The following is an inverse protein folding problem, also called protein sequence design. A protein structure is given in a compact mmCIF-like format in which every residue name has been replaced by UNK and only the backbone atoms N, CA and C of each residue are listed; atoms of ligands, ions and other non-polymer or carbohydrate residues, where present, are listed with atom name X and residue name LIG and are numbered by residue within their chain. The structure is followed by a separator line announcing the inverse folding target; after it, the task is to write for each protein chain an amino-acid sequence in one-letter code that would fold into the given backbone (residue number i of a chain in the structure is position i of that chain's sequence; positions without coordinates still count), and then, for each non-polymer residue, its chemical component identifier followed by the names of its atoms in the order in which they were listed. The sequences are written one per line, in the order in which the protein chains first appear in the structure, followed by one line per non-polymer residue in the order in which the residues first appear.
data_IF_726175494124
#
_entry.id   IF_726175494124
#
_cell.length_a   1.000
_cell.length_b   1.000
_cell.length_c   1.000
_cell.angle_alpha   90.00
_cell.angle_beta   90.00
_cell.angle_gamma   90.00
#
_symmetry.space_group_name_H-M   'P 1'
#
loop_
_entity.id
_entity.type
_entity.pdbx_description
1 polymer ?
#
# COMPACT_ATOMS: atom_id res chain seq x y z
N UNK A 1 23.26 -10.35 -18.94
CA UNK A 1 22.94 -10.26 -17.44
C UNK A 1 22.41 -8.68 -17.55
N UNK A 2 21.11 -8.65 -18.29
CA UNK A 2 20.45 -7.68 -18.00
C UNK A 2 19.85 -6.79 -16.69
N UNK A 3 20.61 -6.18 -15.92
CA UNK A 3 19.72 -5.50 -14.93
C UNK A 3 19.08 -4.43 -15.06
N UNK A 4 17.53 -5.04 -15.03
CA UNK A 4 16.35 -3.92 -15.56
C UNK A 4 16.58 -2.84 -14.73
N UNK A 5 16.91 -1.53 -14.97
CA UNK A 5 16.61 -0.51 -14.15
C UNK A 5 15.01 -0.15 -14.34
N UNK A 6 14.46 -0.77 -13.17
CA UNK A 6 12.86 0.14 -13.42
C UNK A 6 13.21 1.30 -13.04
N UNK A 7 12.35 2.08 -14.04
CA UNK A 7 12.14 3.64 -14.08
C UNK A 7 11.67 4.11 -12.31
N UNK A 8 12.21 4.66 -11.83
CA UNK A 8 11.95 5.09 -10.44
C UNK A 8 10.70 6.52 -10.52
N UNK A 9 9.44 6.08 -10.73
CA UNK A 9 8.28 7.38 -11.39
C UNK A 9 7.36 6.60 -9.99
N UNK A 10 7.88 8.01 -9.23
CA UNK A 10 6.81 8.63 -8.42
C UNK A 10 5.50 9.13 -8.40
N UNK A 11 4.62 8.31 -8.86
CA UNK A 11 3.32 8.99 -8.88
C UNK A 11 2.58 9.39 -7.52
N UNK A 12 2.25 10.48 -7.75
CA UNK A 12 1.99 11.70 -6.73
C UNK A 12 0.31 11.64 -6.87
N UNK A 13 0.11 10.82 -6.13
CA UNK A 13 -1.72 10.28 -6.49
C UNK A 13 -2.08 11.01 -5.25
N UNK A 14 -3.06 11.93 -5.12
CA UNK A 14 -4.18 12.36 -3.75
C UNK A 14 -3.61 11.31 -2.97
N UNK A 15 -4.30 10.34 -2.95
CA UNK A 15 -4.19 9.32 -1.67
C UNK A 15 -2.58 9.01 -1.35
N UNK A 16 -1.49 9.58 -1.75
CA UNK A 16 -0.04 9.75 -1.15
C UNK A 16 -0.42 10.91 -0.51
N UNK A 17 -0.80 12.17 -1.07
CA UNK A 17 -0.65 13.13 -0.42
C UNK A 17 -1.22 13.37 0.57
N UNK A 18 -2.81 12.52 0.95
CA UNK A 18 -3.26 12.35 2.02
C UNK A 18 -2.74 11.97 2.83
N UNK A 19 -2.35 10.77 2.73
CA UNK A 19 -2.08 9.94 3.85
C UNK A 19 -0.40 10.47 4.01
N UNK A 20 -0.02 10.91 3.48
CA UNK A 20 1.98 11.69 4.18
C UNK A 20 1.15 13.30 4.54
N UNK A 21 -0.10 13.76 4.66
CA UNK A 21 -0.30 14.29 5.33
C UNK A 21 -1.14 14.10 6.53
N UNK A 22 -1.68 13.30 6.92
CA UNK A 22 -2.43 12.54 8.12
C UNK A 22 -1.47 12.00 8.85
N UNK A 23 -0.11 11.17 8.85
CA UNK A 23 0.94 10.63 9.10
C UNK A 23 1.80 11.61 9.91
N UNK A 24 1.83 12.99 8.84
CA UNK A 24 2.97 13.96 9.39
C UNK A 24 2.22 14.84 10.55
N UNK A 25 0.23 15.08 10.35
CA UNK A 25 -0.18 15.41 11.71
C UNK A 25 -0.19 14.30 12.77
N UNK A 26 -0.16 13.00 12.72
CA UNK A 26 0.14 12.04 13.81
C UNK A 26 1.49 12.59 14.56
N UNK A 27 2.47 12.28 13.92
CA UNK A 27 3.48 12.70 14.27
C UNK A 27 4.10 13.64 14.77
N UNK A 28 3.26 15.15 14.12
CA UNK A 28 3.65 16.31 14.82
C UNK A 28 2.58 15.85 16.26
N UNK A 29 1.73 15.28 16.39
CA UNK A 29 1.10 15.26 17.73
C UNK A 29 1.85 14.40 18.74
N UNK A 30 2.45 12.99 18.23
CA UNK A 30 3.57 12.44 18.33
C UNK A 30 4.59 13.31 19.32
N UNK A 31 5.54 14.33 18.69
CA UNK A 31 6.04 15.09 18.78
C UNK A 31 6.03 16.73 20.35
N UNK A 32 4.66 16.21 20.19
CA UNK A 32 4.18 17.15 21.10
C UNK A 32 4.35 16.66 22.28
N UNK A 33 4.18 15.24 22.24
CA UNK A 33 4.28 14.10 23.76
C UNK A 33 6.16 14.00 24.06
N UNK A 34 6.91 14.56 23.60
CA UNK A 34 7.77 15.05 24.09
C UNK A 34 8.26 14.49 25.41
N UNK A 35 9.59 13.87 26.35
CA UNK A 35 9.75 13.90 27.67
C UNK A 35 11.05 13.75 27.80
N UNK A 36 11.70 14.37 28.80
CA UNK A 36 12.86 13.64 29.23
C UNK A 36 12.93 12.49 30.51
N UNK A 37 14.32 12.35 30.50
CA UNK A 37 14.35 11.31 31.20
C UNK A 37 15.85 11.71 32.47
N UNK A 38 15.07 12.06 33.36
CA UNK A 38 16.03 12.91 34.57
C UNK A 38 16.91 11.53 34.92
N UNK A 39 17.73 12.51 35.84
CA UNK A 39 19.07 11.55 36.04
C UNK A 39 19.96 10.49 35.81
N UNK A 40 19.46 10.26 33.99
CA UNK A 40 19.78 9.27 33.36
C UNK A 40 20.35 10.07 32.01
N UNK A 41 19.94 11.24 31.88
CA UNK A 41 20.57 11.98 30.88
C UNK A 41 20.54 13.49 30.93
N UNK A 42 20.94 14.26 29.75
CA UNK A 42 20.72 15.84 30.23
C UNK A 42 19.31 16.15 29.95
N UNK A 43 18.95 16.84 30.40
CA UNK A 43 17.10 17.66 29.72
C UNK A 43 17.05 18.10 28.56
N UNK A 44 18.37 17.92 27.66
CA UNK A 44 17.94 18.32 26.66
C UNK A 44 17.78 17.47 25.50
N UNK A 45 18.40 16.28 25.77
CA UNK A 45 18.06 14.99 25.24
C UNK A 45 16.13 14.29 25.46
N UNK A 46 15.63 14.63 24.87
CA UNK A 46 13.90 14.60 24.94
C UNK A 46 13.50 13.07 24.18
N UNK A 47 13.05 11.86 24.65
CA UNK A 47 12.17 10.98 24.57
C UNK A 47 11.04 11.19 23.54
N UNK A 48 11.18 10.66 22.12
CA UNK A 48 9.72 10.94 21.59
C UNK A 48 9.45 9.65 20.72
N UNK A 49 8.51 9.19 20.18
CA UNK A 49 8.33 8.40 19.43
C UNK A 49 7.59 8.89 18.03
N UNK A 50 7.77 10.06 17.48
CA UNK A 50 7.47 10.80 16.20
C UNK A 50 7.74 10.48 15.10
N UNK A 51 8.67 9.22 14.95
CA UNK A 51 9.55 8.90 13.76
C UNK A 51 8.81 7.78 13.29
N UNK A 52 7.63 7.14 14.26
CA UNK A 52 7.02 6.03 14.11
C UNK A 52 6.05 5.99 12.76
N UNK A 53 5.19 7.12 12.43
CA UNK A 53 4.26 7.44 11.44
C UNK A 53 5.58 8.06 9.89
N UNK A 54 6.21 8.04 10.05
CA UNK A 54 7.67 8.39 8.98
C UNK A 54 8.03 7.45 8.51
N UNK A 55 8.35 6.51 9.84
CA UNK A 55 8.95 5.01 9.21
C UNK A 55 7.57 4.52 8.27
N UNK A 56 6.40 4.57 8.98
CA UNK A 56 5.36 3.40 8.04
C UNK A 56 5.13 4.29 7.04
N UNK A 57 5.39 5.17 6.66
CA UNK A 57 5.05 6.65 5.58
C UNK A 57 6.33 5.65 4.09
N UNK A 58 7.75 5.81 5.31
CA UNK A 58 8.53 5.67 4.45
C UNK A 58 8.92 3.52 4.02
N UNK A 59 8.03 3.39 4.83
CA UNK A 59 8.26 1.69 4.36
C UNK A 59 6.80 1.26 3.20
N UNK A 60 5.73 2.05 3.30
CA UNK A 60 4.74 1.50 2.37
C UNK A 60 4.76 2.51 0.70
N UNK A 61 4.64 3.94 1.42
CA UNK A 61 4.87 4.94 -0.50
C UNK A 61 6.25 4.92 -0.33
N UNK A 62 7.05 4.68 0.38
CA UNK A 62 8.46 4.89 -0.02
C UNK A 62 9.39 5.85 0.40
N UNK A 63 10.93 5.43 0.24
CA UNK A 63 11.61 6.63 1.66
C UNK A 63 11.24 8.24 0.91
N UNK A 64 11.44 8.54 0.18
CA UNK A 64 10.66 10.00 0.08
C UNK A 64 9.60 10.41 0.60
N UNK A 65 8.31 9.83 1.08
CA UNK A 65 7.29 9.83 1.60
C UNK A 65 7.39 9.74 3.14
N UNK A 66 8.38 9.12 3.76
CA UNK A 66 9.03 8.99 5.34
C UNK A 66 9.66 10.08 5.40
N UNK A 67 10.64 10.57 4.62
CA UNK A 67 11.59 11.57 4.88
C UNK A 67 10.46 13.09 4.65
N UNK A 68 9.51 12.80 3.45
CA UNK A 68 8.82 14.42 4.01
C UNK A 68 7.60 14.44 5.39
N UNK A 69 7.63 13.09 5.68
CA UNK A 69 6.94 13.18 7.03
C UNK A 69 7.91 13.79 8.03
N UNK A 70 8.87 13.56 8.06
CA UNK A 70 10.08 14.18 9.38
C UNK A 70 10.13 15.60 8.64
N UNK A 71 10.12 16.07 8.05
CA UNK A 71 10.56 16.98 7.41
C UNK A 71 9.52 17.98 7.99
N UNK A 72 8.01 17.64 7.52
CA UNK A 72 6.93 18.69 7.48
C UNK A 72 6.52 18.41 9.19
N UNK A 73 6.69 17.52 9.68
CA UNK A 73 6.58 17.13 11.47
C UNK A 73 7.53 18.44 12.05
N UNK A 74 8.76 18.32 11.45
CA UNK A 74 9.67 19.32 12.45
C UNK A 74 9.24 21.08 11.92
N UNK A 75 9.33 20.89 10.89
CA UNK A 75 8.55 22.31 10.36
C UNK A 75 7.44 22.34 10.74
N UNK A 76 6.05 22.12 11.31
CA UNK A 76 5.16 22.30 12.28
C UNK A 76 5.58 22.76 13.35
N UNK A 77 6.43 22.19 13.74
CA UNK A 77 7.10 22.65 15.72
C UNK A 77 7.68 23.96 15.31
N UNK A 78 8.69 24.30 14.45
CA UNK A 78 9.15 25.80 14.54
C UNK A 78 8.45 26.55 14.96
N UNK A 79 7.21 26.87 14.46
CA UNK A 79 6.80 28.17 15.39
C UNK A 79 6.51 28.30 17.00
N UNK A 80 6.73 26.97 17.18
CA UNK A 80 6.35 26.62 19.01
C UNK A 80 7.96 26.37 19.64
N UNK A 81 9.23 26.97 18.86
CA UNK A 81 10.27 26.54 19.72
C UNK A 81 11.01 27.46 20.76
N UNK A 82 11.36 26.77 22.08
CA UNK A 82 11.98 27.51 22.83
C UNK A 82 13.73 27.54 22.64
N UNK A 83 14.17 26.63 22.19
CA UNK A 83 15.52 26.01 21.80
C UNK A 83 16.62 26.79 20.74
N UNK A 84 15.84 27.97 19.91
CA UNK A 84 16.67 28.47 19.09
C UNK A 84 16.06 27.64 17.56
N UNK A 85 15.19 26.71 17.37
CA UNK A 85 15.08 26.04 16.59
C UNK A 85 16.00 25.06 16.08
N UNK A 86 17.00 24.48 17.64
CA UNK A 86 18.45 23.74 17.11
C UNK A 86 17.71 22.19 17.22
N UNK A 87 16.80 22.16 18.19
CA UNK A 87 16.32 21.21 18.57
C UNK A 87 15.36 20.42 17.33
N UNK A 88 14.74 20.85 17.36
CA UNK A 88 14.16 21.01 15.60
C UNK A 88 14.70 20.63 14.80
N UNK A 89 16.25 20.85 14.10
CA UNK A 89 16.97 21.12 13.08
C UNK A 89 17.58 19.55 14.11
N UNK A 90 18.18 19.22 14.58
CA UNK A 90 18.41 18.31 15.05
C UNK A 90 17.80 16.81 15.13
N UNK A 91 16.55 16.56 15.35
CA UNK A 91 15.44 15.89 15.16
C UNK A 91 15.31 15.41 13.88
N UNK A 92 15.16 16.95 13.11
CA UNK A 92 14.92 16.61 11.71
C UNK A 92 16.28 16.13 10.89
N UNK A 93 17.70 15.82 11.20
CA UNK A 93 18.40 15.13 10.35
C UNK A 93 18.94 13.93 11.07
N UNK A 94 18.70 13.77 12.93
CA UNK A 94 18.97 12.48 13.03
C UNK A 94 17.98 11.73 12.42
N UNK A 95 16.38 12.32 12.56
CA UNK A 95 15.40 12.16 11.98
C UNK A 95 15.39 10.97 10.65
N UNK A 96 15.92 11.50 9.32
CA UNK A 96 15.79 11.53 8.11
C UNK A 96 17.43 10.23 8.22
N UNK A 97 18.44 10.30 8.89
CA UNK A 97 19.37 9.44 8.88
C UNK A 97 18.73 7.94 9.36
N UNK A 98 17.39 7.79 10.56
CA UNK A 98 17.22 6.63 10.55
C UNK A 98 15.81 6.09 9.62
N UNK A 99 14.94 7.01 9.07
CA UNK A 99 13.75 6.43 8.31
C UNK A 99 14.68 6.55 6.95
N UNK A 100 15.38 7.60 6.36
CA UNK A 100 15.68 7.24 4.62
C UNK A 100 16.23 5.59 4.46
N UNK A 101 17.77 5.28 5.22
CA UNK A 101 18.23 3.64 4.82
C UNK A 101 17.13 3.01 5.76
N UNK A 102 16.52 2.66 6.25
CA UNK A 102 15.20 2.14 7.01
C UNK A 102 14.23 1.84 5.72
N UNK A 103 13.49 2.70 5.22
CA UNK A 103 12.68 2.57 3.79
C UNK A 103 13.48 2.23 2.31
N UNK A 104 14.76 2.62 2.49
CA UNK A 104 15.54 2.27 1.11
C UNK A 104 15.95 0.51 1.17
N UNK A 105 15.97 0.23 2.25
CA UNK A 105 16.24 -1.49 2.59
C UNK A 105 15.05 -2.20 2.41
N UNK A 106 13.95 -1.61 3.09
CA UNK A 106 13.05 -2.44 2.78
C UNK A 106 12.08 -2.48 1.15
N UNK A 107 12.66 -1.02 0.78
CA UNK A 107 12.11 -1.31 -0.60
C UNK A 107 13.08 -2.62 -1.76
N UNK A 108 14.03 -2.52 -1.11
CA UNK A 108 14.78 -3.52 -2.18
C UNK A 108 14.13 -5.09 -2.16
N UNK A 109 13.50 -5.31 -0.98
CA UNK A 109 12.89 -6.28 -0.71
C UNK A 109 11.79 -6.12 0.60
N UNK A 110 10.23 -6.20 0.34
CA UNK A 110 9.50 -5.83 1.06
C UNK A 110 8.90 -7.01 2.08
N UNK A 111 9.84 -7.43 3.34
CA UNK A 111 9.83 -8.68 3.52
C UNK A 111 9.83 -8.30 4.75
N UNK A 112 10.02 -8.98 6.06
CA UNK A 112 9.50 -8.75 7.33
C UNK A 112 11.18 -9.11 7.75
N UNK A 113 12.34 -9.97 7.09
CA UNK A 113 13.59 -9.74 7.69
C UNK A 113 14.48 -8.22 6.89
N UNK A 114 13.90 -7.92 5.76
CA UNK A 114 14.50 -6.56 5.44
C UNK A 114 13.60 -5.66 6.09
N UNK A 115 12.81 -5.43 6.53
CA UNK A 115 12.15 -4.38 7.22
C UNK A 115 13.14 -3.93 8.50
N UNK A 116 13.45 -5.47 9.38
CA UNK A 116 14.43 -5.04 10.59
C UNK A 116 15.76 -5.49 10.10
N UNK A 117 16.14 -5.36 9.30
CA UNK A 117 17.76 -5.38 8.97
C UNK A 117 17.94 -3.82 8.51
N UNK A 118 16.60 -3.14 7.67
CA UNK A 118 16.71 -1.72 7.67
C UNK A 118 16.74 -1.14 8.78
N UNK A 119 15.93 -1.30 10.16
CA UNK A 119 15.91 -0.80 11.25
C UNK A 119 17.13 -0.52 11.89
N UNK A 120 17.32 -1.93 11.57
CA UNK A 120 19.18 -1.85 12.39
C UNK A 120 19.95 -1.13 11.70
N UNK A 121 19.82 -0.93 10.63
CA UNK A 121 20.89 0.21 9.30
C UNK A 121 20.54 1.58 9.98
N UNK A 122 18.88 1.70 10.26
CA UNK A 122 18.38 3.31 10.60
C UNK A 122 19.35 3.41 12.40
N UNK A 123 19.25 2.54 12.74
CA UNK A 123 19.57 3.00 14.50
C UNK A 123 21.47 2.89 14.34
N UNK A 124 21.55 2.38 13.49
CA UNK A 124 23.30 2.65 13.51
C UNK A 124 23.62 4.03 12.49
N UNK A 125 22.42 4.21 11.29
CA UNK A 125 22.97 5.53 11.07
C UNK A 125 22.80 6.64 11.21
N UNK A 126 21.45 6.38 12.51
CA UNK A 126 20.83 7.26 13.55
C UNK A 126 22.26 7.71 14.47
N UNK A 127 22.52 6.87 15.19
CA UNK A 127 23.77 6.69 16.20
C UNK A 127 24.38 7.74 15.94
N UNK A 128 25.43 7.36 14.31
CA UNK A 128 26.63 8.10 14.13
C UNK A 128 26.05 9.39 13.71
N UNK A 129 25.16 9.64 13.18
CA UNK A 129 25.12 10.89 12.66
C UNK A 129 24.63 11.61 14.05
N UNK A 130 24.08 11.73 14.72
CA UNK A 130 23.62 12.33 16.28
C UNK A 130 25.13 12.29 16.44
N UNK A 131 26.14 11.86 16.89
CA UNK A 131 27.74 11.83 17.01
C UNK A 131 27.68 13.34 16.13
N UNK A 132 27.76 13.35 15.47
CA UNK A 132 28.12 14.24 14.25
C UNK A 132 27.78 15.69 14.20
N UNK A 133 25.90 15.52 14.54
CA UNK A 133 25.57 16.46 14.11
C UNK A 133 25.40 17.29 16.25
N UNK A 134 25.40 16.59 16.81
CA UNK A 134 25.78 17.09 17.96
C UNK A 134 26.97 17.68 18.06
N UNK A 135 27.56 17.05 17.90
CA UNK A 135 29.22 17.88 18.16
C UNK A 135 29.61 18.77 17.17
N UNK A 136 29.06 19.15 15.89
CA UNK A 136 29.55 20.01 15.14
C UNK A 136 28.25 21.05 15.09
N UNK A 137 27.37 20.93 14.96
CA UNK A 137 26.02 21.34 14.89
C UNK A 137 25.41 22.14 16.00
N UNK A 138 24.62 21.35 16.81
CA UNK A 138 24.14 21.02 17.94
C UNK A 138 24.55 21.89 18.77
N UNK A 139 25.19 21.29 19.70
CA UNK A 139 25.61 22.05 20.86
C UNK A 139 26.74 23.91 20.32
N UNK A 140 27.46 23.55 19.26
CA UNK A 140 27.81 24.76 19.06
C UNK A 140 26.79 25.75 18.66
N UNK A 141 26.11 25.87 17.91
CA UNK A 141 25.08 26.85 17.36
C UNK A 141 24.11 26.80 18.35
N UNK A 142 23.73 26.34 19.19
CA UNK A 142 23.07 26.69 20.92
C UNK A 142 23.48 27.41 21.75
N UNK A 143 25.00 27.06 22.06
CA UNK A 143 26.22 28.05 22.70
C UNK A 143 26.09 29.13 21.85
N UNK A 144 26.66 29.76 20.57
CA UNK A 144 26.77 30.83 19.68
C UNK A 144 24.81 31.75 20.45
N UNK A 145 24.03 30.73 19.79
CA UNK A 145 22.79 31.64 19.80
C UNK A 145 22.17 32.01 21.45
N UNK A 146 22.62 31.19 22.18
CA UNK A 146 21.81 31.49 23.93
C UNK A 146 22.95 32.19 24.77
N UNK A 147 24.16 31.69 24.58
CA UNK A 147 24.95 32.24 25.85
C UNK A 147 26.48 32.82 25.22
N UNK A 148 26.41 32.71 23.81
CA UNK A 148 27.41 33.58 23.02
C UNK A 148 28.91 33.07 23.18
N UNK A 149 28.27 31.74 22.96
CA UNK A 149 29.87 30.84 22.42
C UNK A 149 29.80 29.73 23.95
N UNK A 150 29.73 30.45 25.31
CA UNK A 150 29.92 29.82 26.61
C UNK A 150 28.98 28.43 26.89
N UNK A 151 29.98 27.81 27.01
CA UNK A 151 29.88 26.37 27.43
C UNK A 151 29.38 26.01 28.79
N UNK A 152 29.81 27.27 29.96
CA UNK A 152 29.81 26.61 31.15
C UNK A 152 28.02 26.20 31.55
N UNK A 153 27.02 26.88 30.79
CA UNK A 153 25.94 26.21 31.61
C UNK A 153 25.15 24.93 30.94
N UNK A 154 25.61 24.08 29.79
CA UNK A 154 25.30 23.06 29.24
C UNK A 154 26.56 22.15 29.87
N UNK A 155 28.01 22.56 30.12
CA UNK A 155 28.78 21.56 31.04
C UNK A 155 28.23 21.36 32.44
N UNK A 156 27.56 22.21 33.05
CA UNK A 156 27.11 22.27 34.52
C UNK A 156 25.56 21.28 34.55
N UNK A 157 25.36 21.28 33.33
CA UNK A 157 23.87 20.14 33.39
C UNK A 157 24.50 18.84 33.34
N UNK A 158 25.65 19.25 32.41
CA UNK A 158 25.80 17.55 32.03
C UNK A 158 27.18 17.06 33.35
N UNK A 159 27.69 18.16 34.24
CA UNK A 159 28.56 17.83 35.29
C UNK A 159 27.50 17.21 36.48
N UNK A 160 26.20 17.83 36.43
CA UNK A 160 25.69 17.08 37.52
C UNK A 160 24.94 15.78 37.12
N UNK A 161 25.23 15.20 35.87
CA UNK A 161 24.87 13.88 36.22
C UNK A 161 26.04 12.85 35.79
N UNK A 162 27.42 13.23 34.94
CA UNK A 162 28.10 12.63 35.22
C UNK A 162 29.36 13.18 36.01
N UNK A 163 29.92 12.64 37.42
CA UNK A 163 30.47 13.54 38.19
C UNK A 163 32.04 13.30 37.45
N UNK A 164 32.42 14.17 36.95
CA UNK A 164 34.33 14.46 36.25
C UNK A 164 34.03 15.26 35.24
N UNK A 165 32.64 15.38 34.74
CA UNK A 165 32.51 15.97 33.62
C UNK A 165 33.04 17.52 33.71
N UNK A 166 34.14 18.32 32.66
CA UNK A 166 34.24 19.54 32.29
C UNK A 166 34.56 20.18 31.17
N UNK A 167 34.89 21.43 31.44
CA UNK A 167 34.77 21.70 29.81
C UNK A 167 35.89 21.81 28.68
N UNK A 168 36.85 20.98 28.77
CA UNK A 168 38.06 20.04 27.95
C UNK A 168 37.64 18.65 27.46
N UNK A 169 36.92 18.28 28.72
CA UNK A 169 36.45 16.44 28.23
C UNK A 169 34.87 16.63 27.92
N UNK A 170 34.24 17.35 28.27
CA UNK A 170 32.45 17.67 28.45
C UNK A 170 32.07 16.66 26.89
N UNK A 171 32.71 16.72 25.73
CA UNK A 171 32.25 15.82 24.57
C UNK A 171 32.41 14.59 24.80
N UNK A 172 33.72 14.26 25.05
CA UNK A 172 33.95 12.59 25.55
C UNK A 172 32.74 11.98 26.77
N UNK A 173 32.25 12.58 27.10
CA UNK A 173 31.35 12.22 28.36
C UNK A 173 30.00 12.67 27.32
N UNK A 174 29.64 13.62 26.91
CA UNK A 174 28.28 13.74 27.08
C UNK A 174 27.81 13.15 25.15
N UNK A 175 29.06 12.90 24.99
CA UNK A 175 28.86 12.49 23.24
C UNK A 175 28.33 10.74 23.50
N UNK A 176 29.45 10.19 24.79
CA UNK A 176 29.73 8.80 25.10
C UNK A 176 28.75 8.21 26.06
N UNK A 177 28.44 9.28 27.00
CA UNK A 177 27.22 8.56 28.18
C UNK A 177 26.04 9.06 27.67
N UNK A 178 25.80 10.38 26.51
CA UNK A 178 24.65 10.57 26.42
C UNK A 178 24.29 10.57 25.17
N UNK A 179 24.38 11.26 24.55
CA UNK A 179 24.15 10.84 22.80
C UNK A 179 24.16 9.71 22.33
N UNK A 180 25.03 8.49 22.54
CA UNK A 180 25.27 7.62 21.86
C UNK A 180 24.20 6.26 22.83
N UNK A 181 23.97 6.33 23.87
CA UNK A 181 23.34 5.60 24.44
C UNK A 181 21.89 6.14 24.43
N UNK A 182 21.75 7.16 24.68
CA UNK A 182 20.37 7.50 24.66
C UNK A 182 19.65 7.43 23.52
N UNK A 183 20.07 7.64 22.32
CA UNK A 183 19.88 7.07 20.60
C UNK A 183 19.18 5.59 20.62
N UNK A 184 20.59 5.08 20.92
CA UNK A 184 20.03 3.96 21.05
C UNK A 184 18.87 2.81 21.72
N UNK A 185 18.57 3.71 22.83
CA UNK A 185 17.41 3.47 23.61
C UNK A 185 16.61 3.87 22.95
N UNK A 186 16.16 5.03 22.54
CA UNK A 186 15.46 5.23 21.45
C UNK A 186 14.90 4.95 20.72
N UNK A 187 16.11 4.70 19.94
CA UNK A 187 16.07 3.83 18.59
C UNK A 187 15.14 1.99 18.85
N UNK A 188 15.84 1.53 20.05
CA UNK A 188 15.39 0.44 20.24
C UNK A 188 13.62 -0.12 20.51
N UNK A 189 13.46 1.36 21.94
CA UNK A 189 12.07 1.13 22.24
C UNK A 189 11.14 1.58 21.26
N UNK A 190 11.39 2.41 20.45
CA UNK A 190 10.83 3.06 18.57
C UNK A 190 10.67 1.40 17.89
N UNK A 191 11.71 0.53 17.37
CA UNK A 191 11.49 -0.36 16.81
C UNK A 191 10.19 -1.27 17.73
N UNK A 192 10.68 -1.53 19.12
CA UNK A 192 9.89 -2.12 19.62
C UNK A 192 7.69 -1.49 19.60
N UNK A 193 7.67 -0.20 19.14
CA UNK A 193 6.34 0.17 19.63
C UNK A 193 6.12 -0.05 18.47
N UNK A 194 6.94 0.09 17.01
CA UNK A 194 6.65 0.40 15.59
C UNK A 194 6.35 -1.27 15.46
N UNK A 195 6.76 -2.11 16.33
CA UNK A 195 6.47 -3.66 15.66
C UNK A 195 4.93 -4.31 16.36
N UNK A 196 4.75 -3.80 17.63
CA UNK A 196 3.13 -4.11 18.00
C UNK A 196 2.20 -3.02 18.18
N UNK A 197 2.41 -1.76 17.07
CA UNK A 197 1.33 -0.86 16.59
C UNK A 197 1.33 -0.97 14.87
N UNK A 198 2.64 -1.60 14.07
CA UNK A 198 2.41 -2.46 12.57
C UNK A 198 1.25 -3.15 12.57
N UNK A 199 0.52 -3.69 13.16
CA UNK A 199 -1.10 -4.63 12.33
C UNK A 199 -1.80 -3.41 12.84
N UNK A 200 -2.10 -2.09 13.47
CA UNK A 200 -3.03 -1.33 13.65
C UNK A 200 -2.99 0.18 12.85
N UNK A 201 -1.41 0.01 12.52
CA UNK A 201 -1.41 1.22 11.66
C UNK A 201 -1.16 0.94 10.19
N UNK A 202 -0.87 -0.60 9.70
CA UNK A 202 -0.83 -0.61 8.11
C UNK A 202 -2.09 -0.80 7.95
N UNK A 203 -3.28 -0.73 8.87
CA UNK A 203 -4.62 -0.77 8.03
C UNK A 203 -5.07 0.76 7.73
N UNK A 204 -4.55 1.77 8.17
CA UNK A 204 -4.68 2.85 7.55
C UNK A 204 -3.68 3.35 6.39
N UNK A 205 -2.44 2.46 5.91
CA UNK A 205 -1.58 2.32 5.32
C UNK A 205 -1.90 1.87 4.18
N UNK A 206 -2.85 0.73 3.93
CA UNK A 206 -3.08 -0.56 3.01
C UNK A 206 -4.51 0.06 2.84
N UNK A 207 -5.60 1.54 3.31
CA UNK A 207 -6.16 1.74 2.77
C UNK A 207 -6.64 2.27 1.51
N UNK A 208 -6.21 1.89 0.48
CA UNK A 208 -6.09 2.56 -0.58
C UNK A 208 -7.73 2.97 -1.09
N UNK A 209 -7.72 4.08 -1.15
CA UNK A 209 -8.54 4.92 -1.37
C UNK A 209 -9.67 4.85 -2.57
N UNK A 210 -9.63 3.24 -3.04
CA UNK A 210 -10.20 2.40 -3.87
C UNK A 210 -11.45 2.16 -3.74
N UNK A 211 -12.30 2.33 -2.37
CA UNK A 211 -13.43 2.51 -2.20
C UNK A 211 -14.33 3.65 -3.05
N UNK A 212 -14.28 4.03 -3.81
CA UNK A 212 -15.49 4.58 -4.45
C UNK A 212 -15.19 3.18 -5.99
N UNK A 213 -15.52 2.36 -5.37
CA UNK A 213 -15.67 0.95 -6.31
C UNK A 213 -17.21 1.51 -6.78
N UNK A 214 -17.31 1.66 -7.79
CA UNK A 214 -19.08 1.57 -8.62
C UNK A 214 -19.56 0.23 -8.13
N UNK A 215 -20.78 -0.07 -7.58
CA UNK A 215 -21.31 -1.15 -6.56
C UNK A 215 -20.90 -2.60 -7.99
N UNK A 216 -20.37 -3.27 -8.04
CA UNK A 216 -20.34 -4.53 -8.98
C UNK A 216 -21.16 -5.32 -8.75
N UNK A 217 -21.75 -5.68 -7.16
CA UNK A 217 -22.48 -6.75 -6.42
C UNK A 217 -24.42 -6.55 -7.13
N UNK A 218 -24.49 -7.27 -8.04
CA UNK A 218 -26.00 -7.79 -8.32
C UNK A 218 -26.60 -8.30 -9.83
N UNK A 219 -27.56 -8.32 -10.22
CA UNK A 219 -28.25 -8.96 -11.48
C UNK A 219 -28.09 -7.89 -12.38
N UNK A 220 -27.67 -8.73 -13.06
CA UNK A 220 -27.23 -7.93 -14.71
C UNK A 220 -28.28 -9.36 -15.81
N UNK A 221 -28.90 -8.19 -16.66
CA UNK A 221 -29.65 -9.10 -17.43
C UNK A 221 -28.89 -8.88 -18.74
N UNK A 222 -28.57 -9.96 -20.05
CA UNK A 222 -27.98 -9.89 -20.82
C UNK A 222 -28.42 -10.33 -22.03
N UNK A 223 -28.62 -9.67 -23.19
CA UNK A 223 -29.20 -10.24 -24.46
C UNK A 223 -29.02 -10.15 -25.09
N UNK A 224 -27.51 -9.71 -25.63
CA UNK A 224 -26.21 -10.60 -26.27
C UNK A 224 -25.08 -10.46 -26.01
N UNK A 225 -24.32 -11.06 -26.56
CA UNK A 225 -22.82 -11.28 -26.55
C UNK A 225 -22.04 -9.92 -25.85
N UNK A 226 -22.40 -8.97 -26.66
CA UNK A 226 -21.89 -7.13 -26.44
C UNK A 226 -22.27 -7.27 -24.88
N UNK A 227 -23.36 -7.67 -24.11
CA UNK A 227 -24.10 -7.27 -22.81
C UNK A 227 -23.34 -7.61 -22.30
N UNK A 228 -22.89 -9.09 -22.34
CA UNK A 228 -21.51 -9.99 -21.30
C UNK A 228 -20.55 -9.27 -21.20
N UNK A 229 -20.35 -8.51 -22.29
CA UNK A 229 -18.70 -7.80 -22.81
C UNK A 229 -18.69 -6.81 -21.73
N UNK A 230 -19.67 -6.21 -21.60
CA UNK A 230 -19.87 -5.00 -20.63
C UNK A 230 -20.46 -5.17 -19.53
N UNK A 231 -21.01 -6.40 -19.03
CA UNK A 231 -20.72 -7.05 -17.46
C UNK A 231 -19.31 -6.69 -17.41
N UNK A 232 -18.51 -7.81 -18.14
CA UNK A 232 -17.11 -8.45 -17.75
C UNK A 232 -16.32 -6.97 -17.91
N UNK A 233 -16.57 -5.98 -18.66
CA UNK A 233 -15.71 -4.39 -18.91
C UNK A 233 -15.54 -3.72 -17.46
N UNK A 234 -17.09 -3.77 -16.66
CA UNK A 234 -17.24 -3.24 -15.79
C UNK A 234 -16.64 -3.69 -14.37
N UNK A 235 -16.11 -5.31 -14.14
CA UNK A 235 -15.61 -5.54 -13.71
C UNK A 235 -14.59 -5.44 -13.54
N UNK A 236 -13.74 -5.51 -15.01
CA UNK A 236 -12.22 -5.21 -15.04
C UNK A 236 -12.24 -4.29 -14.76
N UNK A 237 -12.88 -3.37 -15.05
CA UNK A 237 -12.62 -1.87 -14.90
C UNK A 237 -12.45 -1.27 -12.64
N UNK A 238 -12.81 -2.73 -12.43
CA UNK A 238 -12.46 -2.34 -10.99
C UNK A 238 -11.15 -3.38 -10.07
N UNK A 239 -10.46 -3.91 -11.13
CA UNK A 239 -9.35 -4.91 -10.76
C UNK A 239 -8.05 -4.34 -10.45
N UNK A 240 -7.82 -4.55 -9.41
CA UNK A 240 -6.25 -4.31 -8.81
C UNK A 240 -4.87 -4.84 -9.18
N UNK A 241 -5.41 -6.14 -9.89
CA UNK A 241 -4.18 -7.47 -9.66
C UNK A 241 -4.38 -7.88 -8.62
N UNK A 242 -3.99 -9.67 -8.49
CA UNK A 242 -4.07 -10.29 -7.20
C UNK A 242 -5.74 -10.83 -6.93
N UNK A 243 -6.62 -10.34 -7.63
CA UNK A 243 -8.04 -11.02 -7.64
C UNK A 243 -8.45 -12.17 -7.95
N UNK A 244 -9.40 -13.27 -6.98
CA UNK A 244 -9.97 -14.22 -7.97
C UNK A 244 -11.31 -13.71 -7.82
N UNK A 245 -11.79 -14.47 -9.38
CA UNK A 245 -13.12 -14.51 -10.20
C UNK A 245 -13.88 -15.92 -9.90
N UNK A 246 -14.40 -16.21 -9.41
CA UNK A 246 -15.03 -17.28 -9.81
C UNK A 246 -15.97 -17.23 -10.12
N UNK A 247 -16.48 -18.29 -11.33
CA UNK A 247 -17.00 -18.25 -12.17
C UNK A 247 -18.09 -20.12 -13.11
N UNK A 248 -19.34 -19.45 -12.70
CA UNK A 248 -20.30 -20.85 -12.48
C UNK A 248 -21.18 -20.41 -13.05
N UNK A 249 -22.36 -21.84 -13.46
CA UNK A 249 -23.00 -21.48 -15.04
C UNK A 249 -23.18 -23.00 -15.21
N UNK A 250 -24.64 -23.08 -16.37
CA UNK A 250 -24.25 -24.59 -17.13
C UNK A 250 -23.55 -24.67 -18.33
N UNK A 251 -23.03 -25.74 -18.78
CA UNK A 251 -22.51 -25.38 -20.48
C UNK A 251 -23.03 -24.92 -21.15
N UNK A 252 -22.32 -23.74 -21.88
CA UNK A 252 -22.84 -22.91 -22.81
C UNK A 252 -23.62 -21.83 -22.15
N UNK A 253 -23.17 -21.59 -21.14
CA UNK A 253 -24.12 -20.64 -20.43
C UNK A 253 -23.81 -18.62 -20.72
N UNK A 254 -22.47 -18.97 -21.28
CA UNK A 254 -22.04 -17.89 -22.13
C UNK A 254 -20.41 -17.40 -21.15
N UNK A 255 -19.82 -18.62 -20.20
CA UNK A 255 -18.43 -18.44 -19.33
C UNK A 255 -17.21 -17.89 -20.33
N UNK A 256 -17.19 -18.45 -21.23
CA UNK A 256 -16.09 -18.52 -21.91
C UNK A 256 -15.95 -17.14 -22.92
N UNK A 257 -16.98 -16.48 -22.98
CA UNK A 257 -17.78 -15.29 -23.72
C UNK A 257 -17.31 -14.09 -22.67
N UNK A 258 -18.08 -14.64 -21.46
CA UNK A 258 -17.49 -13.35 -20.27
C UNK A 258 -16.12 -12.91 -20.60
N UNK A 259 -15.43 -14.53 -19.69
CA UNK A 259 -13.66 -14.30 -20.19
C UNK A 259 -13.20 -13.59 -21.04
N UNK A 260 -13.72 -13.52 -22.39
CA UNK A 260 -13.20 -12.83 -23.61
C UNK A 260 -13.64 -11.75 -23.48
N UNK A 261 -14.02 -10.96 -22.79
CA UNK A 261 -14.95 -9.67 -22.61
C UNK A 261 -14.00 -9.01 -21.49
N UNK A 262 -13.74 -9.45 -20.55
CA UNK A 262 -12.72 -9.93 -19.60
C UNK A 262 -11.19 -9.32 -19.68
N UNK A 263 -10.77 -10.45 -20.75
CA UNK A 263 -9.64 -9.91 -21.06
C UNK A 263 -9.36 -8.68 -22.63
N UNK A 264 -9.92 -8.66 -23.06
CA UNK A 264 -10.18 -7.64 -23.80
C UNK A 264 -10.53 -6.21 -23.18
N UNK A 265 -11.29 -6.00 -22.26
CA UNK A 265 -11.13 -4.68 -21.34
C UNK A 265 -9.60 -5.03 -20.36
N UNK A 266 -9.35 -5.59 -20.45
CA UNK A 266 -7.75 -5.79 -19.77
C UNK A 266 -6.53 -5.11 -20.39
N UNK A 267 -6.60 -5.50 -22.10
CA UNK A 267 -5.77 -5.31 -23.44
C UNK A 267 -5.04 -6.81 -23.38
N UNK A 268 -5.76 -7.95 -23.31
CA UNK A 268 -4.92 -9.09 -23.60
C UNK A 268 -5.40 -9.39 -25.24
N UNK A 269 -4.24 -9.36 -25.84
CA UNK A 269 -3.85 -9.37 -27.16
C UNK A 269 -4.16 -10.52 -27.91
N UNK A 270 -3.58 -11.60 -26.78
CA UNK A 270 -3.75 -13.44 -27.65
C UNK A 270 -5.22 -13.59 -27.87
N UNK A 271 -5.64 -14.77 -28.55
CA UNK A 271 -6.91 -14.68 -28.91
C UNK A 271 -7.47 -15.94 -27.51
N UNK A 272 -8.63 -15.51 -26.30
CA UNK A 272 -8.74 -15.78 -25.43
C UNK A 272 -9.57 -17.09 -26.17
N UNK A 273 -9.07 -18.51 -25.23
CA UNK A 273 -10.15 -20.12 -25.58
C UNK A 273 -10.48 -20.52 -23.88
N UNK A 274 -11.72 -21.23 -23.99
CA UNK A 274 -11.83 -21.89 -22.77
C UNK A 274 -10.40 -23.68 -22.76
N UNK A 275 -10.08 -23.77 -21.36
CA UNK A 275 -8.83 -24.39 -21.25
C UNK A 275 -9.51 -25.72 -21.40
N UNK A 276 -10.14 -26.19 -22.23
CA UNK A 276 -11.35 -27.25 -22.31
C UNK A 276 -10.09 -28.54 -22.39
N UNK A 277 -8.69 -28.47 -22.83
CA UNK A 277 -7.89 -29.26 -22.74
C UNK A 277 -6.49 -29.27 -21.61
N UNK A 278 -6.40 -28.25 -21.73
CA UNK A 278 -4.78 -27.31 -21.13
C UNK A 278 -4.89 -27.17 -19.60
N UNK A 279 -6.58 -27.42 -18.80
CA UNK A 279 -6.91 -27.14 -17.73
C UNK A 279 -6.20 -25.43 -16.97
N UNK A 280 -5.88 -24.97 -17.51
CA UNK A 280 -5.11 -23.48 -17.50
C UNK A 280 -4.52 -23.12 -18.90
N UNK A 281 -4.93 -21.68 -19.21
CA UNK A 281 -4.63 -20.94 -20.19
C UNK A 281 -4.10 -19.17 -19.41
N UNK A 282 -2.98 -19.18 -19.74
CA UNK A 282 -2.10 -17.92 -19.26
C UNK A 282 -2.21 -16.90 -20.11
N UNK A 283 -2.15 -15.88 -19.95
CA UNK A 283 -2.64 -14.32 -21.06
C UNK A 283 -1.32 -13.72 -20.82
N UNK A 284 -0.27 -12.76 -20.85
CA UNK A 284 0.61 -11.56 -20.44
C UNK A 284 1.02 -10.47 -20.87
N UNK A 285 -0.02 -10.29 -22.15
CA UNK A 285 0.37 -9.10 -22.78
C UNK A 285 -0.84 -8.11 -22.52
N UNK A 286 -1.48 -8.76 -21.86
CA UNK A 286 -2.83 -7.33 -21.08
C UNK A 286 -1.95 -6.47 -19.95
N UNK A 287 -2.73 -5.66 -19.27
CA UNK A 287 -2.49 -4.57 -18.49
C UNK A 287 -2.19 -4.86 -17.07
N UNK A 288 -2.39 -6.62 -16.89
CA UNK A 288 -2.54 -7.50 -15.94
C UNK A 288 -2.86 -8.87 -16.27
N UNK A 289 -1.74 -9.49 -15.59
CA UNK A 289 -1.76 -10.94 -15.85
C UNK A 289 -3.09 -11.90 -15.66
N UNK A 290 -3.62 -12.55 -16.72
CA UNK A 290 -4.85 -13.07 -16.77
C UNK A 290 -4.72 -14.83 -16.67
N UNK A 291 -4.82 -15.52 -15.73
CA UNK A 291 -5.37 -17.18 -15.62
C UNK A 291 -6.09 -17.43 -15.78
N UNK A 292 -6.72 -18.39 -16.06
CA UNK A 292 -8.37 -18.96 -17.01
C UNK A 292 -8.05 -20.13 -17.09
N UNK A 293 -8.67 -20.89 -15.16
CA UNK A 293 -8.67 -22.22 -15.21
C UNK A 293 -9.87 -22.87 -15.14
N UNK A 294 -10.06 -23.74 -15.68
CA UNK A 294 -11.37 -24.90 -15.75
C UNK A 294 -10.87 -25.84 -14.11
N UNK A 295 -11.59 -25.99 -13.15
CA UNK A 295 -11.76 -27.03 -12.04
C UNK A 295 -12.65 -27.71 -11.96
N UNK A 296 -13.59 -27.84 -13.17
CA UNK A 296 -14.95 -29.03 -13.65
C UNK A 296 -13.86 -30.63 -13.96
N UNK A 297 -13.06 -30.11 -14.47
CA UNK A 297 -12.27 -31.36 -15.36
C UNK A 297 -10.74 -31.87 -14.62
N UNK A 298 -10.42 -31.13 -13.00
CA UNK A 298 -9.63 -31.30 -12.53
C UNK A 298 -10.38 -32.94 -11.55
N UNK A 299 -9.94 -34.22 -11.31
CA UNK A 299 -9.99 -35.10 -10.82
C UNK A 299 -9.88 -35.19 -9.21
N UNK A 300 -8.63 -33.94 -9.02
CA UNK A 300 -8.68 -34.26 -7.16
C UNK A 300 -7.89 -32.81 -6.86
N UNK A 301 -7.42 -32.44 -5.30
CA UNK A 301 -7.24 -31.35 -4.81
C UNK A 301 -5.48 -31.45 -5.43
N UNK A 302 -5.22 -32.52 -5.68
CA UNK A 302 -3.82 -32.49 -6.02
C UNK A 302 -3.52 -31.92 -7.52
N UNK A 303 -4.22 -32.21 -7.87
CA UNK A 303 -4.28 -31.83 -9.78
C UNK A 303 -4.50 -30.50 -9.79
N UNK A 304 -5.50 -30.00 -8.77
CA UNK A 304 -5.72 -28.42 -8.58
C UNK A 304 -4.81 -27.83 -7.89
N UNK A 305 -3.77 -28.01 -7.03
CA UNK A 305 -2.48 -28.02 -6.73
C UNK A 305 -1.19 -27.78 -7.73
N UNK A 306 -1.47 -28.66 -8.23
CA UNK A 306 -0.40 -29.27 -9.86
C UNK A 306 -0.98 -27.67 -11.03
N UNK A 307 -1.73 -27.55 -11.15
CA UNK A 307 -2.31 -25.83 -11.75
C UNK A 307 -1.15 -24.47 -11.50
N UNK A 308 -0.44 -24.55 -10.45
CA UNK A 308 -0.05 -23.26 -10.11
C UNK A 308 -0.49 -21.97 -10.14
N UNK A 309 -1.76 -22.03 -10.23
CA UNK A 309 -2.82 -20.82 -9.98
C UNK A 309 -2.28 -20.23 -8.39
N UNK A 310 -2.24 -20.50 -7.45
CA UNK A 310 -2.12 -19.70 -6.17
C UNK A 310 -0.68 -19.72 -5.60
N UNK A 311 0.30 -20.78 -6.02
CA UNK A 311 1.84 -20.62 -5.84
C UNK A 311 2.60 -20.11 -6.54
N UNK A 312 2.18 -20.25 -7.87
CA UNK A 312 3.50 -19.81 -9.10
C UNK A 312 2.97 -18.70 -10.00
N UNK A 313 1.52 -18.48 -10.17
CA UNK A 313 1.26 -16.97 -10.65
C UNK A 313 2.05 -15.89 -9.50
N UNK A 314 2.10 -14.69 -10.67
CA UNK A 314 2.34 -13.28 -10.08
C UNK A 314 1.47 -12.95 -8.77
N UNK A 315 1.50 -12.26 -7.98
CA UNK A 315 0.66 -11.50 -6.90
C UNK A 315 -0.41 -10.59 -7.53
N UNK A 316 0.33 -10.36 -8.49
CA UNK A 316 -0.75 -9.28 -9.25
C UNK A 316 -1.75 -9.90 -10.51
N UNK A 317 -1.64 -11.03 -10.91
CA UNK A 317 -2.34 -11.76 -11.22
C UNK A 317 -3.61 -12.06 -11.41
N UNK A 318 -4.75 -11.82 -12.31
CA UNK A 318 -6.43 -12.08 -12.07
C UNK A 318 -6.42 -13.01 -12.49
N UNK A 319 -7.20 -14.04 -11.09
CA UNK A 319 -7.09 -15.50 -11.77
C UNK A 319 -8.53 -15.70 -11.77
N UNK A 320 -9.45 -16.27 -13.43
CA UNK A 320 -10.43 -16.44 -13.28
C UNK A 320 -10.61 -18.28 -13.18
N UNK A 321 -11.79 -18.26 -12.64
CA UNK A 321 -11.21 -19.98 -12.26
C UNK A 321 -12.71 -20.43 -12.47
N UNK A 322 -13.19 -21.52 -13.28
CA UNK A 322 -14.28 -21.86 -13.75
C UNK A 322 -14.34 -22.84 -12.73
N UNK A 323 -15.40 -23.11 -11.90
CA UNK A 323 -16.49 -24.57 -11.38
C UNK A 323 -15.46 -24.98 -10.49
N UNK A 324 -14.76 -23.53 -9.88
CA UNK A 324 -14.07 -24.11 -8.62
C UNK A 324 -14.47 -24.90 -7.61
N UNK A 325 -13.19 -25.44 -7.11
CA UNK A 325 -13.03 -26.79 -6.59
C UNK A 325 -11.85 -26.25 -4.94
N UNK A 326 -10.69 -25.55 -5.16
CA UNK A 326 -10.08 -24.71 -4.62
C UNK A 326 -10.93 -24.17 -2.99
N UNK A 327 -9.96 -24.21 -1.86
CA UNK A 327 -10.86 -23.62 -0.97
C UNK A 327 -9.72 -22.22 -0.34
N UNK A 328 -8.41 -22.79 -1.37
CA UNK A 328 -7.52 -21.72 -1.17
C UNK A 328 -7.29 -20.48 -1.93
N UNK A 329 -7.76 -19.37 -1.42
CA UNK A 329 -8.32 -18.31 -2.46
C UNK A 329 -7.86 -16.93 -2.03
N UNK A 330 -7.92 -16.04 -2.92
CA UNK A 330 -7.14 -14.38 -2.74
C UNK A 330 -7.80 -13.41 -1.62
N UNK A 331 -7.62 -12.68 -1.10
CA UNK A 331 -8.18 -11.45 -0.31
C UNK A 331 -9.57 -11.34 -1.08
N UNK A 332 -9.75 -10.51 -2.23
CA UNK A 332 -10.68 -10.55 -2.88
C UNK A 332 -11.59 -11.98 -4.15
N UNK A 333 -12.40 -12.07 -3.47
CA UNK A 333 -13.12 -12.85 -4.49
C UNK A 333 -14.26 -12.24 -4.61
N UNK A 334 -14.82 -12.49 -6.01
CA UNK A 334 -15.75 -12.01 -7.32
C UNK A 334 -16.13 -13.13 -7.62
N UNK A 335 -17.81 -13.32 -7.33
CA UNK A 335 -18.48 -14.52 -7.53
C UNK A 335 -19.46 -13.98 -8.73
N UNK A 336 -19.24 -14.85 -10.14
CA UNK A 336 -20.25 -14.71 -10.94
C UNK A 336 -20.67 -15.68 -11.16
N UNK A 337 -22.18 -15.93 -11.66
CA UNK A 337 -22.98 -16.88 -11.74
C UNK A 337 -23.57 -16.87 -13.08
N UNK A 338 -23.74 -17.38 -13.73
CA UNK A 338 -24.52 -17.35 -15.56
C UNK A 338 -25.02 -17.79 -15.92
N UNK A 339 -26.53 -17.80 -15.66
CA UNK A 339 -27.68 -18.70 -15.79
C UNK A 339 -28.78 -18.75 -17.04
N UNK A 340 -28.46 -19.02 -18.34
CA UNK A 340 -29.25 -19.23 -19.28
C UNK A 340 -30.93 -18.95 -19.34
N UNK A 341 -31.32 -18.20 -19.76
CA UNK A 341 -32.86 -17.62 -20.01
C UNK A 341 -33.76 -17.91 -21.37
N UNK A 342 -32.65 -18.79 -22.16
CA UNK A 342 -33.26 -18.90 -23.77
C UNK A 342 -33.19 -17.78 -24.46
N UNK A 343 -33.41 -18.13 -25.52
CA UNK A 343 -33.41 -16.98 -27.22
C UNK A 343 -32.42 -16.01 -26.64
N UNK A 344 -30.62 -16.56 -26.25
CA UNK A 344 -29.89 -15.95 -26.09
C UNK A 344 -29.57 -14.96 -24.72
N UNK A 345 -30.73 -14.95 -23.72
CA UNK A 345 -30.95 -14.62 -23.14
C UNK A 345 -30.07 -14.67 -21.67
N UNK A 346 -29.36 -14.26 -21.11
CA UNK A 346 -28.64 -14.77 -19.58
C UNK A 346 -28.53 -13.99 -18.19
N UNK A 347 -29.03 -14.23 -17.33
CA UNK A 347 -28.63 -13.84 -15.74
C UNK A 347 -27.82 -13.67 -15.50
N UNK A 348 -26.99 -12.95 -15.39
CA UNK A 348 -25.65 -12.26 -14.82
C UNK A 348 -25.74 -12.27 -13.17
N UNK A 349 -24.99 -12.99 -12.08
CA UNK A 349 -25.46 -12.67 -11.07
C UNK A 349 -24.04 -12.55 -10.27
N UNK A 350 -23.34 -11.03 -9.75
CA UNK A 350 -22.22 -11.01 -9.20
C UNK A 350 -22.41 -10.72 -7.75
N UNK A 351 -21.26 -11.30 -7.12
CA UNK A 351 -20.91 -11.15 -5.81
C UNK A 351 -19.69 -10.73 -5.09
N UNK A 352 -19.42 -9.35 -4.78
CA UNK A 352 -17.75 -8.75 -5.04
C UNK A 352 -17.44 -8.72 -3.10
N UNK A 353 -16.89 -10.12 -2.54
CA UNK A 353 -16.64 -9.82 -1.48
C UNK A 353 -15.99 -8.69 -0.83
N UNK A 354 -15.59 -7.53 -1.44
CA UNK A 354 -15.30 -6.06 -1.04
C UNK A 354 -16.47 -5.44 -0.65
N UNK A 355 -17.27 -5.63 -1.19
CA UNK A 355 -18.88 -4.94 -0.95
C UNK A 355 -19.70 -5.26 0.32
N UNK A 356 -19.20 -6.27 0.84
CA UNK A 356 -20.12 -6.59 2.39
C UNK A 356 -20.99 -8.01 2.45
N UNK A 357 -21.30 -8.43 3.71
CA UNK A 357 -21.88 -9.56 3.77
C UNK A 357 -22.80 -10.29 3.23
N UNK A 358 -24.03 -9.18 2.83
CA UNK A 358 -24.88 -9.45 2.45
C UNK A 358 -25.27 -9.77 0.78
N UNK A 359 -24.09 -10.11 0.73
CA UNK A 359 -24.36 -10.93 -1.04
C UNK A 359 -23.35 -12.57 -1.12
N UNK A 360 -22.66 -12.92 0.08
CA UNK A 360 -21.49 -13.73 0.23
C UNK A 360 -21.98 -15.05 -0.56
N UNK A 361 -20.75 -15.44 -1.49
CA UNK A 361 -21.14 -16.22 -2.25
C UNK A 361 -21.51 -17.75 -1.17
N UNK A 362 -22.23 -18.91 -2.17
CA UNK A 362 -22.16 -19.91 -1.25
C UNK A 362 -20.71 -21.08 -1.09
N UNK A 363 -20.25 -20.94 0.10
CA UNK A 363 -19.14 -22.29 0.77
C UNK A 363 -19.44 -23.29 0.03
N UNK A 364 -18.17 -23.92 -0.65
CA UNK A 364 -18.12 -25.12 -1.44
C UNK A 364 -18.82 -26.33 -0.91
N UNK A 365 -20.00 -27.02 -1.81
CA UNK A 365 -20.48 -27.98 -1.47
C UNK A 365 -21.83 -27.54 -0.72
N UNK A 366 -22.39 -26.65 -1.35
CA UNK A 366 -23.71 -26.50 -0.90
C UNK A 366 -24.98 -27.24 -2.24
N UNK A 367 -25.56 -28.59 -1.99
CA UNK A 367 -26.89 -28.77 -2.35
C UNK A 367 -27.75 -28.17 -3.08
N UNK A 368 -28.29 -28.21 -4.64
CA UNK A 368 -28.90 -27.55 -5.60
C UNK A 368 -30.61 -27.44 -5.14
N UNK A 369 -30.87 -27.16 -3.58
CA UNK A 369 -32.38 -27.23 -3.36
C UNK A 369 -32.94 -25.99 -2.80
N UNK A 370 -32.54 -25.14 -2.71
CA UNK A 370 -32.89 -23.57 -1.89
C UNK A 370 -32.53 -22.03 -2.73
N UNK A 371 -33.41 -21.82 -3.89
CA UNK A 371 -33.54 -20.76 -4.64
C UNK A 371 -35.12 -20.36 -5.17
N UNK A 372 -35.96 -20.35 -4.48
CA UNK A 372 -37.31 -19.50 -4.46
C UNK A 372 -37.49 -18.34 -3.22
N UNK A 373 -36.65 -17.15 -4.26
CA UNK A 373 -37.52 -15.85 -3.86
C UNK A 373 -36.52 -14.57 -4.06
N UNK A 374 -36.70 -14.01 -5.04
CA UNK A 374 -36.23 -12.83 -5.62
C UNK A 374 -36.49 -11.70 -5.00
N UNK A 375 -35.38 -10.87 -4.35
CA UNK A 375 -35.73 -9.57 -4.58
C UNK A 375 -35.84 -8.90 -5.85
N UNK A 376 -36.67 -7.60 -5.74
CA UNK A 376 -37.19 -6.87 -7.07
C UNK A 376 -35.98 -6.11 -7.30
N UNK A 377 -35.09 -5.48 -8.37
CA UNK A 377 -34.59 -4.86 -9.02
C UNK A 377 -33.68 -4.98 -10.24
N UNK A 378 -33.44 -5.67 -10.98
CA UNK A 378 -33.11 -6.32 -12.14
C UNK A 378 -32.25 -4.58 -12.97
N UNK A 379 -31.42 -4.06 -13.35
CA UNK A 379 -30.83 -3.14 -14.11
C UNK A 379 -31.12 -4.09 -15.80
N UNK A 380 -31.89 -3.15 -16.39
CA UNK A 380 -32.24 -3.53 -17.80
C UNK A 380 -31.09 -2.79 -18.70
N UNK A 381 -29.91 -3.19 -19.18
CA UNK A 381 -29.13 -2.85 -20.22
C UNK A 381 -29.17 -2.46 -21.54
N UNK A 382 -30.47 -2.60 -21.91
CA UNK A 382 -30.77 -2.51 -23.92
C UNK A 382 -30.77 -0.84 -23.95
N UNK A 383 -30.18 0.04 -23.27
CA UNK A 383 -29.61 1.20 -23.62
C UNK A 383 -28.43 2.26 -23.59
N UNK A 384 -27.40 1.10 -23.17
CA UNK A 384 -26.28 2.11 -23.19
C UNK A 384 -25.53 2.22 -24.81
N UNK A 385 -26.21 3.25 -25.78
CA UNK A 385 -25.43 3.75 -27.09
C UNK A 385 -23.96 4.25 -26.39
N UNK A 386 -23.22 4.14 -26.94
CA UNK A 386 -21.65 4.90 -27.00
C UNK A 386 -21.82 6.16 -26.86
N UNK A 387 -21.50 7.33 -26.16
CA UNK A 387 -21.24 8.19 -26.47
C UNK A 387 -19.93 8.98 -27.19
N UNK A 388 -20.67 8.90 -28.52
CA UNK A 388 -20.08 9.32 -29.68
C UNK A 388 -19.07 10.81 -29.16
N UNK A 389 -17.85 10.85 -29.61
CA UNK A 389 -16.67 12.43 -29.83
C UNK A 389 -17.69 12.80 -30.94
N UNK A 390 -18.11 14.32 -30.17
CA UNK A 390 -18.84 15.46 -30.95
C UNK A 390 -16.84 16.10 -31.28
N UNK A 391 -16.10 15.64 -32.34
CA UNK A 391 -15.46 16.39 -33.12
C UNK A 391 -15.88 17.01 -34.03
N UNK A 392 -15.48 18.39 -33.52
CA UNK A 392 -16.26 19.56 -34.70
C UNK A 392 -14.97 19.49 -35.68
N UNK A 393 -15.23 19.26 -36.73
CA UNK A 393 -14.94 19.37 -38.05
C UNK A 393 -14.87 21.05 -38.60
N UNK A 394 -13.97 22.12 -38.73
CA UNK A 394 -13.54 23.07 -39.57
C UNK A 394 -13.81 22.83 -41.23
N UNK A 395 -14.74 23.89 -41.23
CA UNK A 395 -14.84 23.99 -42.80
C UNK A 395 -13.48 24.62 -43.46
N UNK A 396 -13.57 23.79 -44.58
CA UNK A 396 -12.44 24.40 -45.57
C UNK A 396 -13.48 25.61 -46.92
N UNK A 397 -12.93 26.86 -46.96
CA UNK A 397 -13.50 27.62 -47.78
C UNK A 397 -14.17 27.12 -49.21
N UNK A 398 -14.72 27.50 -49.78
CA UNK A 398 -15.44 27.33 -51.04
C UNK A 398 -14.22 27.99 -52.07
N UNK A 399 -13.74 27.60 -53.12
CA UNK A 399 -13.75 28.06 -54.11
C UNK A 399 -14.97 28.16 -55.32
N UNK A 400 -15.56 29.40 -55.50
CA UNK A 400 -15.62 29.77 -56.93
C UNK A 400 -16.50 30.96 -57.46
N UNK A 401 -15.96 31.80 -58.61
CA UNK A 401 -15.80 32.89 -59.14
C UNK A 401 -17.02 34.06 -59.28
#
# INVERSE_FOLDING_TARGET
MQIGTKKITWRLSAAVVTKVALLTALAFVLYLAKFNLPFMFPSFLEMQFSELPAMLAGFSMGPVAGVLVVVFKCLLKFPLTSTAYVGELTDMLIGIAYVLPAAIIYRLRKDRKHALIGIGVGMLSEAVLAVIVNRYISIPFYTEMMSGGDLGAIVGVCSAIYPGATEQNFYAFYLGLGVVPFNLLRCLLMSLLTFLLYKRLSVLLHWEGRRLTRRISGEYRSHSEEDTYAVAERIAATLNGGETILLSGDLGAGKTTFVKGLAEALGVEEEVTSPTFTLLNVYTSGSLPLYHADMYRAEDEDETYELGLFEDAPEDAVRVIEWNKSSDLTDRVIDVRITSEGDSRRLIKVADSAEGADTAAPAAGADDAVIRQAPAGAEDLSGLEPEGESGGDPEQPEKQK
#
